data_IF_520897945711
#
_entry.id   IF_520897945711
#
_cell.length_a   1.000
_cell.length_b   1.000
_cell.length_c   1.000
_cell.angle_alpha   90.00
_cell.angle_beta   90.00
_cell.angle_gamma   90.00
#
_symmetry.space_group_name_H-M   'P 1'
#
loop_
_entity.id
_entity.type
_entity.pdbx_description
1 polymer ?
#
# COMPACT_ATOMS: atom_id res chain seq x y z
N UNK A 1 -37.19 37.94 11.57
CA UNK A 1 -37.74 39.03 10.59
C UNK A 1 -36.36 39.92 10.20
N UNK A 2 -35.64 39.66 9.04
CA UNK A 2 -34.25 40.06 8.52
C UNK A 2 -34.22 39.11 7.06
N UNK A 3 -34.22 39.46 6.20
CA UNK A 3 -34.36 39.09 5.11
C UNK A 3 -32.47 38.96 4.13
N UNK A 4 -32.59 37.87 3.47
CA UNK A 4 -31.36 37.33 3.09
C UNK A 4 -32.13 37.56 1.03
N UNK A 5 -31.59 38.29 0.65
CA UNK A 5 -32.15 38.66 -0.86
C UNK A 5 -30.68 38.34 -1.88
N UNK A 6 -30.95 37.95 -2.77
CA UNK A 6 -30.00 37.53 -4.05
C UNK A 6 -29.05 37.88 -4.42
N UNK A 7 -27.97 37.68 -4.85
CA UNK A 7 -26.99 37.66 -5.73
C UNK A 7 -26.53 36.40 -6.37
N UNK A 8 -27.06 36.64 -7.73
CA UNK A 8 -26.68 35.90 -8.72
C UNK A 8 -25.33 36.31 -9.78
N UNK A 9 -24.58 36.25 -10.02
CA UNK A 9 -23.55 36.79 -11.24
C UNK A 9 -23.56 36.16 -12.62
N UNK A 10 -23.71 36.87 -13.45
CA UNK A 10 -24.18 36.50 -15.10
C UNK A 10 -22.48 36.27 -15.11
N UNK A 11 -22.88 35.18 -16.18
CA UNK A 11 -22.13 34.89 -17.49
C UNK A 11 -21.51 35.72 -18.09
N UNK A 12 -20.53 35.60 -18.33
CA UNK A 12 -19.52 36.41 -19.42
C UNK A 12 -18.70 35.02 -19.81
N UNK A 13 -18.69 34.76 -21.26
CA UNK A 13 -17.97 33.84 -22.02
C UNK A 13 -16.73 34.21 -22.31
N UNK A 14 -15.56 34.22 -22.23
CA UNK A 14 -14.32 34.56 -22.04
C UNK A 14 -13.16 32.96 -23.32
N UNK A 15 -13.45 33.49 -23.89
CA UNK A 15 -12.33 32.40 -25.19
C UNK A 15 -11.00 32.20 -24.22
N UNK A 16 -10.66 30.87 -24.17
CA UNK A 16 -9.68 30.20 -23.64
C UNK A 16 -8.60 30.10 -24.62
N UNK A 17 -7.59 30.91 -25.03
CA UNK A 17 -6.69 30.55 -25.45
C UNK A 17 -5.68 28.95 -25.31
N UNK A 18 -5.37 28.14 -25.99
CA UNK A 18 -4.79 26.90 -25.67
C UNK A 18 -2.99 26.96 -25.81
N UNK A 19 -3.13 26.80 -24.96
CA UNK A 19 -2.16 26.80 -23.98
C UNK A 19 -2.14 25.52 -22.83
N UNK A 20 -1.76 24.77 -23.23
CA UNK A 20 -2.05 23.57 -21.81
C UNK A 20 -0.05 23.26 -21.56
N UNK A 21 0.27 24.60 -20.62
CA UNK A 21 1.31 23.91 -19.29
C UNK A 21 0.47 23.16 -18.48
N UNK A 22 0.95 22.14 -18.36
CA UNK A 22 0.73 21.55 -17.21
C UNK A 22 1.06 21.86 -15.99
N UNK A 23 0.00 21.81 -15.61
CA UNK A 23 -0.07 23.07 -13.72
C UNK A 23 -0.39 21.69 -13.26
N UNK A 24 1.36 21.49 -12.46
CA UNK A 24 1.79 20.07 -11.68
C UNK A 24 0.67 20.73 -10.11
N UNK A 25 -0.40 19.55 -10.33
CA UNK A 25 -1.52 19.82 -8.94
C UNK A 25 0.01 18.96 -7.67
N UNK A 26 0.64 20.02 -6.81
CA UNK A 26 1.25 19.74 -5.93
C UNK A 26 0.18 19.34 -4.47
N UNK A 27 -1.02 19.23 -4.97
CA UNK A 27 -2.51 19.15 -3.71
C UNK A 27 -1.93 17.49 -2.99
N UNK A 28 -1.66 16.38 -3.41
CA UNK A 28 -2.11 15.23 -2.82
C UNK A 28 -1.02 15.22 -1.56
N UNK A 29 -0.04 15.45 -1.79
CA UNK A 29 1.03 15.53 -0.78
C UNK A 29 0.90 16.47 0.27
N UNK A 30 0.73 17.75 -0.30
CA UNK A 30 0.19 18.57 0.71
C UNK A 30 -1.02 18.25 1.83
N UNK A 31 -1.57 17.92 1.34
CA UNK A 31 -3.16 17.71 2.03
C UNK A 31 -2.69 16.44 2.71
N UNK A 32 -2.07 15.18 2.20
CA UNK A 32 -1.69 14.11 3.22
C UNK A 32 -0.56 14.68 4.22
N UNK A 33 0.31 15.57 4.06
CA UNK A 33 1.33 15.88 5.41
C UNK A 33 0.64 16.73 6.68
N UNK A 34 -0.60 16.74 6.05
CA UNK A 34 -1.43 17.84 7.68
C UNK A 34 -2.13 17.07 8.30
N UNK A 35 -1.90 17.70 10.15
CA UNK A 35 -2.37 17.43 10.88
C UNK A 35 -3.42 16.81 10.91
N UNK A 36 -5.03 17.24 10.41
CA UNK A 36 -6.13 16.56 9.98
C UNK A 36 -6.18 15.10 9.30
N UNK A 37 -5.24 15.25 8.15
CA UNK A 37 -4.84 13.75 7.83
C UNK A 37 -4.80 12.96 8.34
N UNK A 38 -3.03 13.02 9.42
CA UNK A 38 -2.88 12.18 9.64
C UNK A 38 -3.26 11.49 10.93
N UNK A 39 -3.92 12.68 11.67
CA UNK A 39 -5.30 11.86 12.91
C UNK A 39 -6.08 11.48 12.39
N UNK A 40 -6.99 11.34 11.25
CA UNK A 40 -7.70 10.74 10.90
C UNK A 40 -7.29 8.94 9.94
N UNK A 41 -6.09 9.24 9.54
CA UNK A 41 -5.21 8.00 9.39
C UNK A 41 -4.94 7.33 10.52
N UNK A 42 -3.96 7.73 11.73
CA UNK A 42 -4.45 7.57 12.51
C UNK A 42 -5.36 6.54 13.42
N UNK A 43 -6.28 7.17 13.31
CA UNK A 43 -7.56 6.83 14.06
C UNK A 43 -8.21 5.46 13.58
N UNK A 44 -8.02 5.49 11.89
CA UNK A 44 -8.63 4.30 11.48
C UNK A 44 -7.86 2.67 11.71
N UNK A 45 -6.37 3.05 12.32
CA UNK A 45 -5.86 1.97 12.37
C UNK A 45 -5.74 1.65 13.81
N UNK A 46 -6.37 2.81 14.68
CA UNK A 46 -6.46 2.46 16.06
C UNK A 46 -7.88 1.70 16.19
N UNK A 47 -8.89 1.24 15.64
CA UNK A 47 -9.67 0.75 15.86
C UNK A 47 -9.56 -0.83 15.54
N UNK A 48 -10.31 -2.03 15.96
CA UNK A 48 -10.49 -3.23 15.21
C UNK A 48 -11.98 -3.46 14.98
N UNK A 49 -11.71 -4.40 13.84
CA UNK A 49 -13.07 -4.99 13.68
C UNK A 49 -13.61 -5.38 14.06
N UNK A 50 -14.79 -5.19 14.19
CA UNK A 50 -16.15 -6.22 15.31
C UNK A 50 -15.90 -7.60 14.99
N UNK A 51 -16.54 -8.49 15.63
CA UNK A 51 -16.27 -9.63 16.13
C UNK A 51 -16.78 -10.36 14.70
N UNK A 52 -16.40 -11.47 14.11
CA UNK A 52 -16.90 -12.19 13.11
C UNK A 52 -17.98 -12.74 13.01
N UNK A 53 -19.21 -12.69 12.48
CA UNK A 53 -20.53 -13.29 12.27
C UNK A 53 -20.46 -14.42 11.08
N UNK A 54 -20.50 -15.58 11.52
CA UNK A 54 -20.30 -16.31 9.72
C UNK A 54 -21.77 -16.27 9.16
N UNK A 55 -22.85 -16.38 9.80
CA UNK A 55 -24.35 -16.32 9.80
C UNK A 55 -24.14 -14.77 9.07
N UNK A 56 -24.04 -13.85 9.75
CA UNK A 56 -24.05 -12.61 8.58
C UNK A 56 -23.60 -12.60 7.93
N UNK A 57 -21.91 -12.81 7.14
CA UNK A 57 -21.45 -13.05 6.18
C UNK A 57 -22.29 -14.39 4.91
N UNK A 58 -22.62 -15.23 5.33
CA UNK A 58 -23.60 -16.04 4.57
C UNK A 58 -24.87 -15.34 3.82
N UNK A 59 -25.38 -14.55 5.16
CA UNK A 59 -26.72 -13.95 4.62
C UNK A 59 -26.20 -12.80 3.56
N UNK A 60 -25.20 -12.00 3.85
CA UNK A 60 -24.63 -10.96 2.92
C UNK A 60 -24.58 -11.66 1.88
N UNK A 61 -23.69 -12.61 1.75
CA UNK A 61 -23.03 -13.11 0.68
C UNK A 61 -24.68 -13.55 -0.04
N UNK A 62 -25.50 -14.14 0.16
CA UNK A 62 -26.75 -14.71 -0.52
C UNK A 62 -27.24 -13.79 -0.95
N UNK A 63 -27.22 -12.40 -0.02
CA UNK A 63 -28.17 -11.40 -0.56
C UNK A 63 -27.95 -10.46 -1.46
N UNK A 64 -26.35 -10.26 -1.74
CA UNK A 64 -26.08 -8.91 -2.75
C UNK A 64 -25.30 -9.98 -3.90
N UNK A 65 -24.90 -11.09 -3.70
CA UNK A 65 -24.15 -12.36 -4.99
C UNK A 65 -25.34 -12.84 -5.25
N UNK A 66 -26.07 -13.57 -4.45
CA UNK A 66 -27.54 -14.84 -5.01
C UNK A 66 -26.15 -16.17 -4.73
N UNK A 67 -25.38 -16.43 -3.94
CA UNK A 67 -24.30 -16.71 -3.97
C UNK A 67 -24.64 -17.82 -2.45
N UNK A 68 -24.38 -18.79 -2.71
CA UNK A 68 -24.59 -20.03 -1.35
C UNK A 68 -23.26 -20.73 -0.64
N UNK A 69 -22.41 -20.57 0.09
CA UNK A 69 -21.11 -21.71 0.22
C UNK A 69 -20.49 -21.60 1.78
N UNK A 70 -19.76 -22.29 1.90
CA UNK A 70 -19.29 -22.50 3.74
C UNK A 70 -18.62 -21.04 3.55
N UNK A 71 -18.26 -20.54 5.26
CA UNK A 71 -17.62 -19.32 5.39
C UNK A 71 -16.35 -19.57 6.32
N UNK A 72 -15.42 -19.43 6.07
CA UNK A 72 -13.90 -19.25 7.04
C UNK A 72 -13.14 -18.03 7.31
N UNK A 73 -13.38 -17.20 8.81
CA UNK A 73 -12.83 -16.27 9.16
C UNK A 73 -11.38 -16.13 8.73
N UNK A 74 -10.68 -15.15 8.04
CA UNK A 74 -9.51 -14.86 8.09
C UNK A 74 -9.11 -13.93 9.12
N UNK A 75 -7.96 -13.96 9.39
CA UNK A 75 -7.03 -13.17 10.05
C UNK A 75 -7.10 -11.41 9.24
N UNK A 76 -7.22 -10.60 10.04
CA UNK A 76 -7.55 -8.94 9.00
C UNK A 76 -7.22 -8.43 10.58
N UNK A 77 -6.79 -6.89 10.27
CA UNK A 77 -6.62 -6.14 11.09
C UNK A 77 -7.24 -5.00 11.29
N UNK A 78 -8.05 -4.78 9.80
CA UNK A 78 -9.44 -3.30 9.44
C UNK A 78 -10.51 -3.76 9.29
N UNK A 79 -10.72 -5.00 8.56
CA UNK A 79 -12.09 -5.40 7.87
C UNK A 79 -12.16 -6.87 7.94
N UNK A 80 -13.47 -7.11 8.31
CA UNK A 80 -13.65 -8.43 8.16
C UNK A 80 -13.25 -8.86 6.92
N UNK A 81 -12.19 -10.15 6.94
CA UNK A 81 -12.23 -10.75 5.51
C UNK A 81 -12.51 -12.62 5.99
N UNK A 82 -13.36 -13.08 4.90
CA UNK A 82 -13.74 -14.49 5.47
C UNK A 82 -13.78 -15.19 4.03
N UNK A 83 -12.74 -16.29 3.86
CA UNK A 83 -13.26 -17.39 2.61
C UNK A 83 -14.42 -17.75 2.58
N UNK A 84 -14.89 -17.95 1.34
CA UNK A 84 -16.16 -18.49 0.85
C UNK A 84 -15.64 -19.73 0.14
N UNK A 85 -16.41 -20.86 0.40
CA UNK A 85 -16.00 -21.93 -0.48
C UNK A 85 -17.50 -22.45 -1.07
N UNK A 86 -17.59 -22.51 -2.27
CA UNK A 86 -18.76 -22.73 -3.20
C UNK A 86 -18.75 -24.32 -3.81
N UNK A 87 -20.07 -24.78 -3.92
CA UNK A 87 -20.32 -25.64 -4.15
C UNK A 87 -19.76 -26.28 -5.36
N UNK A 88 -19.08 -25.27 -6.45
CA UNK A 88 -18.67 -25.91 -7.62
C UNK A 88 -17.10 -25.55 -7.66
N UNK A 89 -16.82 -25.71 -6.34
CA UNK A 89 -14.98 -25.62 -6.48
C UNK A 89 -14.57 -23.74 -6.21
N UNK A 90 -15.20 -23.01 -6.46
CA UNK A 90 -14.72 -22.00 -6.62
C UNK A 90 -14.61 -21.52 -4.85
N UNK A 91 -13.09 -20.62 -5.20
CA UNK A 91 -12.69 -19.53 -3.55
C UNK A 91 -12.61 -18.43 -4.07
N UNK A 92 -13.20 -18.00 -2.86
CA UNK A 92 -13.90 -16.23 -3.06
C UNK A 92 -13.56 -15.41 -1.83
N UNK A 93 -13.09 -14.69 -1.41
CA UNK A 93 -12.67 -13.64 -0.53
C UNK A 93 -13.61 -12.59 -0.48
N UNK A 94 -14.82 -12.57 1.02
CA UNK A 94 -15.99 -11.57 1.34
C UNK A 94 -15.01 -10.69 2.37
N UNK A 95 -15.14 -9.36 2.02
CA UNK A 95 -14.68 -8.24 2.95
C UNK A 95 -15.85 -7.66 2.84
N UNK A 96 -16.10 -7.05 4.52
CA UNK A 96 -17.17 -6.55 4.97
C UNK A 96 -16.39 -5.44 6.56
N UNK A 97 -17.37 -4.76 6.11
CA UNK A 97 -17.15 -3.80 7.59
C UNK A 97 -18.47 -2.62 7.78
N UNK A 98 -18.48 -2.55 8.91
CA UNK A 98 -19.49 -1.40 9.40
C UNK A 98 -19.21 -0.03 10.07
N UNK A 99 -17.72 0.24 9.74
CA UNK A 99 -17.10 1.24 9.71
C UNK A 99 -17.60 2.60 8.29
N UNK A 100 -17.93 3.84 8.81
CA UNK A 100 -18.23 4.91 7.61
C UNK A 100 -16.25 5.04 6.81
N UNK A 101 -15.90 4.75 7.64
CA UNK A 101 -14.10 5.13 6.71
C UNK A 101 -14.02 4.11 6.03
N UNK A 102 -14.67 2.94 6.03
CA UNK A 102 -14.42 1.75 4.82
C UNK A 102 -15.23 1.43 3.82
N UNK A 103 -15.74 2.51 3.69
CA UNK A 103 -16.80 2.69 2.56
C UNK A 103 -15.83 3.55 1.00
N UNK A 104 -14.97 4.10 1.72
CA UNK A 104 -13.86 5.01 0.66
C UNK A 104 -12.90 3.87 0.17
N UNK A 105 -12.39 3.30 1.58
CA UNK A 105 -11.44 1.85 1.61
C UNK A 105 -12.14 0.92 0.09
N UNK A 106 -13.15 0.76 0.49
CA UNK A 106 -13.80 -0.13 -0.46
C UNK A 106 -14.08 0.22 -1.64
N UNK A 107 -14.30 1.42 -1.81
CA UNK A 107 -14.54 2.20 -3.23
C UNK A 107 -13.29 1.85 -3.77
N UNK A 108 -11.91 2.29 -3.33
CA UNK A 108 -10.69 2.39 -4.15
C UNK A 108 -10.32 0.87 -4.58
N UNK A 109 -10.31 -0.18 -3.43
CA UNK A 109 -9.88 -1.29 -3.32
C UNK A 109 -10.55 -2.21 -4.83
N UNK A 110 -11.76 -1.87 -4.71
CA UNK A 110 -12.80 -2.31 -5.77
C UNK A 110 -12.47 -1.84 -6.97
N UNK A 111 -12.80 -0.20 -7.63
CA UNK A 111 -12.03 0.23 -8.24
C UNK A 111 -11.00 -0.17 -9.16
N UNK A 112 -9.72 -0.43 -8.04
CA UNK A 112 -8.74 -0.39 -8.52
C UNK A 112 -8.13 -1.87 -9.04
N UNK A 113 -9.04 -2.65 -8.42
CA UNK A 113 -8.88 -4.48 -8.88
C UNK A 113 -10.05 -4.71 -10.37
N UNK A 114 -10.50 -3.54 -10.79
CA UNK A 114 -11.55 -3.40 -12.09
C UNK A 114 -10.63 -2.60 -13.04
N UNK A 115 -9.97 -1.65 -12.32
CA UNK A 115 -8.87 -1.25 -13.38
C UNK A 115 -7.54 -2.37 -14.40
N UNK A 116 -7.78 -3.33 -13.00
CA UNK A 116 -6.66 -4.25 -13.31
C UNK A 116 -6.89 -5.34 -14.64
N UNK A 117 -8.15 -5.37 -14.54
CA UNK A 117 -8.87 -6.70 -15.87
C UNK A 117 -7.99 -6.05 -16.98
N UNK A 118 -7.53 -7.74 -17.28
CA UNK A 118 -7.07 -7.78 -18.57
C UNK A 118 -5.61 -7.35 -18.25
N UNK A 119 -5.07 -6.61 -17.34
CA UNK A 119 -3.25 -6.36 -17.20
C UNK A 119 -2.79 -7.91 -17.07
N UNK A 120 -1.83 -7.57 -17.93
CA UNK A 120 -0.61 -9.21 -17.71
C UNK A 120 1.22 -8.66 -17.14
N UNK A 121 1.04 -10.12 -17.34
CA UNK A 121 2.96 -10.19 -16.34
C UNK A 121 2.72 -10.00 -15.07
N UNK A 122 1.63 -10.28 -14.15
CA UNK A 122 1.16 -10.06 -12.60
C UNK A 122 -0.18 -10.96 -12.25
N UNK A 123 -0.66 -11.41 -11.42
CA UNK A 123 -2.13 -12.15 -10.80
C UNK A 123 -2.69 -10.72 -9.73
N UNK A 124 -4.29 -10.96 -9.83
CA UNK A 124 -4.51 -9.92 -9.25
C UNK A 124 -6.03 -10.47 -9.08
N UNK A 125 -6.70 -10.25 -8.04
CA UNK A 125 -8.10 -10.76 -7.70
C UNK A 125 -9.15 -10.15 -8.67
N UNK A 126 -10.10 -10.62 -9.30
CA UNK A 126 -11.19 -10.22 -10.17
C UNK A 126 -12.46 -9.53 -8.81
N UNK A 127 -12.78 -8.44 -8.79
CA UNK A 127 -13.60 -8.09 -7.75
C UNK A 127 -15.23 -9.23 -8.86
N UNK A 128 -15.98 -8.99 -7.95
CA UNK A 128 -17.22 -9.79 -8.41
C UNK A 128 -18.39 -8.79 -8.16
N UNK A 129 -19.09 -8.48 -9.38
CA UNK A 129 -20.59 -7.77 -9.00
C UNK A 129 -21.42 -8.29 -8.41
N UNK A 130 -22.02 -7.37 -7.56
CA UNK A 130 -23.13 -7.72 -6.86
C UNK A 130 -24.43 -7.74 -7.74
N UNK A 131 -25.58 -8.92 -7.58
CA UNK A 131 -26.60 -8.55 -8.23
C UNK A 131 -27.43 -7.55 -9.21
N UNK A 132 -27.00 -6.40 -8.50
CA UNK A 132 -27.28 -4.80 -9.51
C UNK A 132 -26.16 -4.58 -9.96
N UNK A 133 -25.01 -5.24 -9.89
CA UNK A 133 -24.46 -4.69 -11.04
C UNK A 133 -23.12 -3.48 -10.42
N UNK A 134 -22.98 -3.65 -9.25
CA UNK A 134 -22.30 -2.83 -8.58
C UNK A 134 -20.80 -3.46 -8.23
N UNK A 135 -20.08 -3.00 -7.92
CA UNK A 135 -18.63 -3.48 -7.48
C UNK A 135 -18.80 -3.95 -5.95
N UNK A 136 -19.44 -3.44 -5.31
CA UNK A 136 -19.62 -3.42 -3.89
C UNK A 136 -20.89 -2.51 -3.60
N UNK A 137 -21.25 -3.48 -1.90
CA UNK A 137 -22.67 -3.37 -1.61
C UNK A 137 -22.69 -2.30 -0.50
N UNK A 138 -23.64 -1.40 -0.23
CA UNK A 138 -23.74 -0.47 0.83
C UNK A 138 -24.65 -0.50 1.79
N UNK A 139 -25.48 -1.60 2.47
CA UNK A 139 -26.65 -1.33 3.24
C UNK A 139 -26.83 -1.41 4.86
N UNK A 140 -27.79 -0.68 5.83
CA UNK A 140 -27.75 -0.69 7.03
C UNK A 140 -26.56 -0.13 7.51
N UNK A 141 -25.51 0.32 7.50
CA UNK A 141 -24.46 0.73 8.29
C UNK A 141 -23.58 0.08 8.11
N UNK A 142 -23.53 -1.35 6.87
CA UNK A 142 -22.46 -1.98 6.52
C UNK A 142 -22.47 -2.17 5.11
N UNK A 143 -20.74 -2.30 4.76
CA UNK A 143 -20.20 -2.24 3.04
C UNK A 143 -19.95 -3.36 3.10
N UNK A 144 -19.18 -3.63 1.90
CA UNK A 144 -18.56 -4.75 1.68
C UNK A 144 -18.47 -5.04 -0.06
N UNK A 145 -17.78 -6.04 -0.68
CA UNK A 145 -17.23 -6.72 -1.97
C UNK A 145 -16.55 -8.13 -1.93
N UNK A 146 -16.84 -8.50 -3.04
CA UNK A 146 -16.35 -10.07 -3.00
C UNK A 146 -15.51 -10.44 -4.31
N UNK A 147 -14.28 -10.74 -3.67
CA UNK A 147 -13.46 -11.21 -4.53
C UNK A 147 -13.16 -12.50 -5.24
N UNK A 148 -12.42 -12.70 -6.39
CA UNK A 148 -11.90 -13.89 -6.01
C UNK A 148 -10.45 -13.75 -5.29
N UNK A 149 -9.95 -15.43 -5.06
CA UNK A 149 -9.09 -15.85 -4.00
C UNK A 149 -8.04 -16.25 -4.93
N UNK A 150 -6.40 -15.61 -4.77
CA UNK A 150 -5.18 -15.95 -5.52
C UNK A 150 -4.64 -17.28 -5.24
N UNK A 151 -4.85 -18.34 -5.59
CA UNK A 151 -4.50 -20.15 -5.30
C UNK A 151 -2.23 -19.18 -5.63
N UNK A 152 -1.99 -20.02 -4.47
CA UNK A 152 -0.13 -20.28 -4.40
C UNK A 152 0.18 -19.79 -2.95
N UNK A 153 1.33 -19.80 -2.87
CA UNK A 153 1.95 -18.96 -1.17
C UNK A 153 2.75 -18.22 -1.33
N UNK A 154 1.95 -17.17 -0.14
CA UNK A 154 3.04 -15.80 0.17
C UNK A 154 4.21 -15.57 0.25
N UNK A 155 4.99 -14.61 -0.69
CA UNK A 155 6.04 -14.64 -0.65
C UNK A 155 6.97 -14.94 0.72
N UNK A 156 6.69 -14.28 1.92
CA UNK A 156 7.50 -14.96 2.98
C UNK A 156 7.61 -16.11 3.11
N UNK A 157 6.67 -17.04 2.15
CA UNK A 157 6.74 -18.52 2.71
C UNK A 157 7.26 -19.44 1.64
N UNK A 158 8.04 -18.23 0.70
CA UNK A 158 8.63 -18.99 -0.20
C UNK A 158 10.25 -18.32 0.01
N UNK A 159 11.16 -19.58 -0.22
CA UNK A 159 12.64 -19.12 -0.47
C UNK A 159 12.48 -18.16 -1.55
N UNK A 160 13.55 -17.28 -0.75
CA UNK A 160 13.84 -15.55 -1.71
C UNK A 160 15.51 -15.85 -2.52
N UNK A 161 14.82 -16.73 -3.83
CA UNK A 161 16.25 -16.69 -4.72
C UNK A 161 16.54 -15.71 -5.71
N UNK A 162 17.57 -14.74 -6.20
CA UNK A 162 17.89 -13.73 -6.94
C UNK A 162 17.18 -14.06 -7.74
N UNK A 163 15.97 -15.12 -8.91
CA UNK A 163 15.22 -15.20 -9.91
C UNK A 163 14.00 -14.91 -9.36
N UNK A 164 13.82 -15.14 -7.84
CA UNK A 164 12.33 -15.20 -7.59
C UNK A 164 11.91 -13.66 -7.49
N UNK A 165 13.22 -12.93 -6.65
CA UNK A 165 13.26 -11.51 -6.50
C UNK A 165 13.31 -10.45 -7.61
N UNK A 166 13.74 -11.01 -8.81
CA UNK A 166 13.85 -10.42 -10.49
C UNK A 166 11.96 -10.80 -10.47
N UNK A 167 11.82 -11.51 -10.49
CA UNK A 167 10.75 -11.65 -11.40
C UNK A 167 9.45 -11.35 -10.20
N UNK A 168 9.76 -10.62 -8.98
CA UNK A 168 8.97 -10.07 -8.33
C UNK A 168 8.81 -8.51 -8.61
N UNK A 169 9.89 -7.96 -8.71
CA UNK A 169 10.17 -6.53 -8.93
C UNK A 169 9.70 -6.39 -10.49
N UNK A 170 9.71 -7.28 -11.55
CA UNK A 170 9.39 -7.12 -13.04
C UNK A 170 7.73 -7.30 -12.58
N UNK A 171 7.35 -8.07 -11.50
CA UNK A 171 5.30 -8.21 -11.57
C UNK A 171 4.68 -7.26 -10.89
N UNK A 172 5.48 -6.35 -10.15
CA UNK A 172 5.32 -4.86 -8.97
C UNK A 172 5.90 -3.51 -10.26
N UNK A 173 6.44 -3.80 -10.71
CA UNK A 173 6.60 -3.01 -12.20
C UNK A 173 5.16 -2.96 -13.39
N UNK A 174 4.93 -3.74 -13.51
CA UNK A 174 4.03 -4.14 -14.43
C UNK A 174 2.30 -3.54 -13.33
N UNK A 175 2.21 -4.49 -12.74
CA UNK A 175 1.36 -3.83 -11.73
C UNK A 175 1.21 -2.43 -11.27
N UNK A 176 2.29 -1.31 -11.12
CA UNK A 176 2.66 -0.41 -11.25
C UNK A 176 2.28 0.44 -12.60
N UNK A 177 2.51 0.16 -13.75
CA UNK A 177 2.23 0.57 -15.06
C UNK A 177 0.69 0.56 -15.21
N UNK A 178 -0.47 -0.82 -14.70
CA UNK A 178 -1.58 -0.80 -14.81
C UNK A 178 -2.23 -0.03 -13.50
N UNK A 179 -1.65 0.22 -12.30
CA UNK A 179 -2.51 1.05 -11.56
C UNK A 179 -2.37 2.82 -11.98
N UNK A 180 -1.03 2.72 -12.72
CA UNK A 180 -1.20 4.54 -13.22
C UNK A 180 -2.49 4.37 -14.08
N UNK A 181 -3.20 3.59 -14.41
CA UNK A 181 -4.53 4.02 -15.31
C UNK A 181 -6.09 3.97 -14.43
N UNK A 182 -5.51 3.87 -13.31
CA UNK A 182 -6.65 3.59 -12.06
C UNK A 182 -6.90 5.10 -12.21
N UNK A 183 -8.05 5.79 -12.15
CA UNK A 183 -8.52 7.22 -11.34
C UNK A 183 -9.50 6.70 -10.61
N UNK A 184 -9.53 7.00 -9.02
CA UNK A 184 -10.91 6.71 -8.54
C UNK A 184 -10.43 7.72 -7.39
N UNK A 185 -11.45 9.00 -6.99
CA UNK A 185 -11.41 9.46 -5.63
C UNK A 185 -10.87 9.50 -4.58
N UNK A 186 -11.57 8.05 -4.19
CA UNK A 186 -11.03 7.51 -2.93
C UNK A 186 -9.40 7.12 -2.80
N UNK A 187 -8.42 7.22 -3.99
CA UNK A 187 -7.04 7.66 -3.81
C UNK A 187 -6.14 8.62 -3.00
N UNK A 188 -7.42 9.38 -2.43
CA UNK A 188 -7.04 10.17 -1.82
C UNK A 188 -7.39 10.56 -0.16
N UNK A 189 -7.92 9.51 0.36
CA UNK A 189 -8.60 9.27 1.43
C UNK A 189 -7.53 8.83 2.36
N UNK A 190 -7.45 9.16 4.05
CA UNK A 190 -6.67 9.09 4.63
C UNK A 190 -6.19 7.58 4.73
N UNK A 191 -4.82 7.76 4.63
CA UNK A 191 -3.75 6.11 4.88
C UNK A 191 -2.95 6.35 5.46
N UNK A 192 -2.75 5.47 7.07
CA UNK A 192 -1.18 6.00 7.57
C UNK A 192 0.02 5.58 7.35
N UNK A 193 -0.06 4.95 6.48
CA UNK A 193 1.02 4.39 5.56
C UNK A 193 1.28 4.93 4.49
N UNK A 194 0.59 6.17 4.20
CA UNK A 194 0.83 6.74 2.84
C UNK A 194 1.98 7.92 3.50
N UNK A 195 2.58 8.02 2.47
CA UNK A 195 4.18 8.72 2.56
C UNK A 195 4.46 10.05 3.52
N UNK A 196 2.88 10.93 2.99
CA UNK A 196 2.85 12.15 3.55
C UNK A 196 2.79 12.41 5.06
N UNK A 197 2.86 11.18 5.60
CA UNK A 197 2.84 10.87 7.06
C UNK A 197 3.62 10.38 8.15
N UNK A 198 5.30 9.94 6.58
CA UNK A 198 6.11 9.48 7.42
C UNK A 198 6.80 10.17 8.50
N UNK A 199 7.01 11.59 8.33
CA UNK A 199 8.09 12.43 9.31
C UNK A 199 6.97 12.64 10.31
N UNK A 200 5.76 12.95 10.34
CA UNK A 200 5.17 12.97 11.63
C UNK A 200 4.89 11.67 12.41
N UNK A 201 5.07 10.37 11.99
CA UNK A 201 5.35 9.13 12.76
C UNK A 201 6.03 9.34 13.34
N UNK A 202 6.93 10.27 13.82
CA UNK A 202 8.44 10.38 15.01
C UNK A 202 7.07 10.67 16.02
N UNK A 203 6.19 11.33 15.86
CA UNK A 203 5.46 11.64 17.23
C UNK A 203 5.17 9.98 17.98
N UNK A 204 4.96 9.15 17.55
CA UNK A 204 4.74 7.56 18.28
C UNK A 204 6.40 7.24 18.80
N UNK A 205 7.23 7.86 18.48
CA UNK A 205 8.49 8.11 19.00
C UNK A 205 8.61 7.15 20.45
N UNK A 206 7.68 7.96 21.53
CA UNK A 206 7.58 7.21 23.13
C UNK A 206 7.30 6.36 22.89
N UNK A 207 6.84 5.46 22.07
CA UNK A 207 6.16 4.26 21.96
C UNK A 207 7.50 3.04 21.59
N UNK A 208 8.62 3.62 21.44
CA UNK A 208 9.81 2.64 21.20
C UNK A 208 10.72 2.62 22.79
N UNK A 209 11.52 1.02 22.50
CA UNK A 209 12.60 0.62 23.45
C UNK A 209 13.59 1.60 23.10
N UNK A 210 13.91 1.82 24.28
CA UNK A 210 15.73 2.86 24.36
C UNK A 210 16.15 1.91 23.82
N UNK A 211 17.29 2.14 23.15
CA UNK A 211 18.66 1.53 22.53
C UNK A 211 18.75 2.17 20.99
N UNK A 212 19.69 1.28 20.41
CA UNK A 212 20.78 1.56 19.18
C UNK A 212 19.47 1.54 17.79
N UNK A 213 18.26 0.82 18.18
CA UNK A 213 17.05 1.15 17.23
C UNK A 213 16.76 2.07 17.11
N UNK A 214 15.96 3.00 18.12
CA UNK A 214 15.52 3.82 18.32
C UNK A 214 16.28 5.22 17.56
N UNK A 215 18.02 5.21 18.01
CA UNK A 215 18.88 6.02 17.45
C UNK A 215 18.86 5.81 15.70
N UNK A 216 18.67 4.73 15.32
CA UNK A 216 18.40 4.09 14.23
C UNK A 216 17.28 5.16 13.26
N UNK A 217 16.14 4.88 13.97
CA UNK A 217 14.95 5.04 13.44
C UNK A 217 15.01 6.38 13.36
N UNK A 218 15.59 7.17 14.46
CA UNK A 218 16.16 8.81 14.40
C UNK A 218 16.64 9.37 13.34
N UNK A 219 17.38 9.05 12.68
CA UNK A 219 18.61 8.93 11.82
C UNK A 219 17.94 9.03 10.56
N UNK A 220 17.41 7.81 10.75
CA UNK A 220 16.56 7.25 8.85
C UNK A 220 15.37 8.41 8.97
N UNK A 221 14.25 8.18 9.86
CA UNK A 221 13.27 9.86 9.80
C UNK A 221 13.84 10.91 9.48
N UNK A 222 15.17 11.09 10.52
CA UNK A 222 15.95 13.21 10.13
C UNK A 222 16.06 12.82 8.39
N UNK A 223 16.78 11.70 7.69
CA UNK A 223 17.18 11.53 6.49
C UNK A 223 16.01 11.95 6.02
N UNK A 224 15.07 11.24 6.04
CA UNK A 224 13.82 11.42 5.51
C UNK A 224 13.01 12.60 5.03
N UNK A 225 13.15 13.05 5.97
CA UNK A 225 12.36 15.09 6.52
C UNK A 225 13.47 15.95 5.67
N UNK A 226 14.55 15.56 5.90
CA UNK A 226 15.96 16.74 5.07
C UNK A 226 16.00 16.52 3.79
N UNK A 227 16.29 15.09 3.06
CA UNK A 227 16.39 14.80 1.87
C UNK A 227 15.65 14.46 0.76
N UNK A 228 14.30 13.64 1.18
CA UNK A 228 13.25 12.86 0.85
C UNK A 228 12.18 13.99 0.34
N UNK A 229 11.65 14.46 1.57
CA UNK A 229 10.52 15.39 1.46
C UNK A 229 10.17 16.41 0.83
N UNK A 230 11.16 17.05 0.76
CA UNK A 230 11.90 18.26 -0.25
C UNK A 230 11.36 18.29 -1.58
N UNK A 231 12.35 16.61 -1.87
CA UNK A 231 12.14 16.19 -3.52
C UNK A 231 11.57 15.32 -3.91
N UNK A 232 9.96 14.82 -3.22
CA UNK A 232 9.27 13.55 -3.71
C UNK A 232 8.05 14.22 -4.47
N UNK A 233 7.79 15.83 -4.45
CA UNK A 233 7.05 15.85 -5.66
C UNK A 233 7.18 16.08 -7.02
N UNK A 234 8.37 15.67 -7.22
CA UNK A 234 9.16 16.08 -8.28
C UNK A 234 9.27 14.26 -8.91
N UNK A 235 8.71 13.28 -8.02
CA UNK A 235 8.83 11.87 -9.00
C UNK A 235 7.72 11.77 -9.51
N UNK A 236 7.39 11.10 -10.21
CA UNK A 236 5.98 10.22 -10.46
C UNK A 236 5.01 10.09 -9.76
N UNK A 237 4.22 10.63 -9.55
CA UNK A 237 2.68 9.92 -8.74
C UNK A 237 1.46 9.53 -9.45
N UNK A 238 1.36 8.53 -9.09
CA UNK A 238 0.20 7.37 -9.20
C UNK A 238 -0.45 6.73 -8.40
N UNK A 239 -2.01 6.20 -8.51
CA UNK A 239 -2.15 5.21 -7.64
C UNK A 239 -1.40 3.99 -7.36
N UNK A 240 -1.18 3.77 -6.34
CA UNK A 240 -0.25 2.44 -5.98
C UNK A 240 -0.76 1.82 -5.34
N UNK A 241 0.27 0.33 -4.61
CA UNK A 241 -0.67 -0.94 -4.10
C UNK A 241 -0.35 -0.36 -2.54
N UNK A 242 1.01 0.27 -2.03
CA UNK A 242 1.24 0.70 -1.26
C UNK A 242 1.09 0.03 0.02
N UNK A 243 1.36 -1.22 -0.41
CA UNK A 243 1.52 -2.20 0.67
C UNK A 243 1.76 -3.50 -0.03
N UNK A 244 2.97 -3.79 -0.78
CA UNK A 244 3.88 -4.35 -1.58
C UNK A 244 4.90 -5.50 -0.54
N UNK A 245 3.97 -5.42 0.64
CA UNK A 245 5.27 -6.78 1.41
C UNK A 245 4.69 -8.14 0.97
N UNK A 246 5.66 -8.85 1.65
CA UNK A 246 6.07 -10.29 1.42
C UNK A 246 4.54 -11.27 1.48
N UNK A 247 3.49 -10.69 2.66
CA UNK A 247 2.73 -11.12 3.05
C UNK A 247 1.33 -10.85 2.00
N UNK A 248 1.53 -9.95 1.31
CA UNK A 248 0.50 -9.48 0.09
C UNK A 248 1.00 -9.89 -1.35
N UNK A 249 2.20 -10.62 -1.21
CA UNK A 249 2.91 -11.18 -3.01
C UNK A 249 3.07 -12.17 -2.64
N UNK A 250 1.94 -12.79 -3.99
CA UNK A 250 1.80 -14.21 -3.77
C UNK A 250 2.50 -15.07 -4.90
N UNK A 251 3.26 -16.03 -4.69
CA UNK A 251 4.03 -17.37 -5.81
C UNK A 251 2.88 -17.94 -6.05
N UNK A 252 2.41 -17.96 -7.25
CA UNK A 252 1.50 -18.64 -8.19
C UNK A 252 1.77 -19.48 -9.29
N UNK A 253 1.54 -20.24 -9.61
CA UNK A 253 1.53 -21.13 -10.94
C UNK A 253 1.79 -19.59 -12.21
N UNK A 254 0.97 -18.76 -12.14
CA UNK A 254 0.77 -17.73 -13.20
C UNK A 254 1.99 -16.69 -13.01
N UNK A 255 2.72 -16.67 -12.44
CA UNK A 255 3.65 -15.59 -11.34
C UNK A 255 3.57 -14.91 -10.76
N UNK A 256 3.65 -14.02 -10.31
CA UNK A 256 3.25 -13.20 -8.98
C UNK A 256 2.22 -12.99 -8.78
N UNK A 257 1.56 -12.74 -8.14
CA UNK A 257 0.23 -12.16 -6.90
C UNK A 257 0.46 -11.20 -6.35
N UNK A 258 -0.75 -10.23 -6.26
CA UNK A 258 -0.86 -9.25 -5.55
C UNK A 258 -2.05 -9.42 -4.98
N UNK A 259 -2.22 -9.08 -3.74
CA UNK A 259 -3.50 -9.30 -2.99
C UNK A 259 -3.85 -8.12 -1.67
N UNK A 260 -4.99 -7.65 -1.79
CA UNK A 260 -4.83 -6.64 -0.27
C UNK A 260 -4.52 -5.51 -0.77
N UNK A 261 -5.56 -4.72 -1.68
CA UNK A 261 -5.31 -3.16 -2.00
C UNK A 261 -5.65 -2.05 -0.77
N UNK A 262 -6.03 -2.13 0.22
CA UNK A 262 -6.32 -1.67 1.42
C UNK A 262 -5.96 -0.68 1.81
N UNK A 263 -4.16 -0.78 1.74
CA UNK A 263 -3.56 0.91 1.59
C UNK A 263 -3.13 1.70 0.65
N UNK A 264 -3.61 0.93 -0.60
CA UNK A 264 -3.54 1.91 -1.53
C UNK A 264 -3.94 3.11 -1.96
N UNK A 265 -2.99 3.97 -2.18
CA UNK A 265 -3.47 5.34 -2.78
C UNK A 265 -2.82 6.00 -3.89
N UNK A 266 -3.14 7.72 -3.85
CA UNK A 266 -2.32 8.27 -4.31
C UNK A 266 -1.05 8.52 -4.11
N UNK A 267 0.11 8.20 -4.63
CA UNK A 267 1.33 7.81 -4.03
C UNK A 267 2.78 7.70 -5.20
N UNK A 268 3.79 8.91 -4.84
CA UNK A 268 4.87 8.36 -5.75
C UNK A 268 5.16 6.90 -6.17
N UNK A 269 5.26 6.41 -7.49
CA UNK A 269 5.12 5.21 -7.38
C UNK A 269 6.49 4.14 -7.44
N UNK A 270 7.54 5.30 -6.66
CA UNK A 270 8.97 4.99 -6.40
C UNK A 270 8.57 4.13 -4.41
N UNK A 271 7.43 4.49 -4.08
CA UNK A 271 6.74 3.97 -2.24
C UNK A 271 6.82 2.76 -2.79
N UNK A 272 5.79 2.08 -3.82
CA UNK A 272 5.90 0.64 -3.74
C UNK A 272 7.21 -0.38 -4.09
N UNK A 273 8.12 0.25 -5.04
CA UNK A 273 9.34 -0.26 -5.24
C UNK A 273 9.77 -0.33 -3.82
N UNK A 274 10.15 0.99 -3.00
CA UNK A 274 10.67 0.83 -1.52
C UNK A 274 10.43 -0.04 -0.76
N UNK A 275 8.77 0.05 -0.70
CA UNK A 275 8.17 -0.82 0.04
C UNK A 275 8.78 -2.62 0.18
N UNK A 276 8.71 -2.71 -0.96
CA UNK A 276 8.77 -4.19 -0.98
C UNK A 276 10.43 -4.33 -1.20
N UNK A 277 11.43 -3.77 -1.55
CA UNK A 277 12.97 -3.81 -1.39
C UNK A 277 13.10 -3.77 0.10
N UNK A 278 12.48 -2.85 0.95
CA UNK A 278 12.91 -3.15 1.98
C UNK A 278 12.15 -4.23 3.10
N UNK A 279 11.40 -4.69 2.86
CA UNK A 279 11.01 -6.40 3.40
C UNK A 279 12.20 -7.58 3.15
N UNK A 280 12.63 -7.17 1.89
CA UNK A 280 13.35 -8.61 1.20
C UNK A 280 15.57 -8.53 1.92
N UNK A 281 15.36 -7.19 2.40
CA UNK A 281 16.55 -6.69 3.01
C UNK A 281 16.94 -7.97 4.21
N UNK A 282 18.08 -8.68 4.11
CA UNK A 282 18.19 -9.91 4.65
C UNK A 282 19.66 -10.02 4.74
N UNK A 283 20.54 -10.10 3.60
CA UNK A 283 21.99 -10.31 3.41
C UNK A 283 22.50 -9.58 3.56
N UNK A 284 23.56 -9.27 4.91
CA UNK A 284 24.91 -8.44 5.01
C UNK A 284 25.65 -8.23 4.18
N UNK A 285 25.98 -9.15 3.34
CA UNK A 285 27.25 -8.95 2.59
C UNK A 285 27.02 -8.41 1.17
N UNK A 286 25.31 -8.29 1.10
CA UNK A 286 24.88 -7.35 -0.21
C UNK A 286 24.91 -6.03 0.10
N UNK A 287 24.90 -5.09 -0.40
CA UNK A 287 25.13 -3.60 -0.48
C UNK A 287 23.81 -3.01 -0.07
N UNK A 288 22.61 -3.77 -1.01
CA UNK A 288 21.26 -3.83 -0.84
C UNK A 288 20.54 -4.39 0.12
N UNK A 289 21.00 -5.83 0.82
CA UNK A 289 20.73 -6.30 1.44
C UNK A 289 20.16 -7.77 0.77
N UNK A 290 20.17 -7.97 -0.62
CA UNK A 290 19.77 -8.78 -1.84
C UNK A 290 18.03 -8.20 -2.71
N UNK A 291 18.04 -6.84 -1.67
CA UNK A 291 17.28 -6.28 -2.28
C UNK A 291 17.48 -5.92 -4.17
N UNK A 292 18.82 -6.23 -4.11
CA UNK A 292 19.54 -5.80 -5.87
C UNK A 292 18.45 -6.64 -6.54
N UNK A 293 18.02 -7.48 -6.47
CA UNK A 293 17.59 -8.33 -7.65
C UNK A 293 16.31 -8.20 -8.07
N UNK A 294 15.34 -8.00 -6.50
CA UNK A 294 14.26 -6.83 -6.74
C UNK A 294 14.18 -5.25 -7.57
N UNK A 295 15.16 -4.90 -7.41
CA UNK A 295 15.07 -3.61 -7.71
C UNK A 295 15.43 -3.83 -9.73
N UNK A 296 16.53 -4.79 -9.57
CA UNK A 296 16.85 -4.97 -11.16
C UNK A 296 15.75 -5.50 -11.49
N UNK A 297 14.75 -6.41 -11.26
CA UNK A 297 13.73 -6.91 -11.94
C UNK A 297 12.73 -5.68 -12.54
N UNK A 298 12.45 -4.56 -11.11
CA UNK A 298 11.99 -3.36 -11.62
C UNK A 298 12.40 -2.80 -12.53
N UNK A 299 13.66 -2.49 -12.65
CA UNK A 299 14.33 -1.56 -13.40
C UNK A 299 14.19 -1.75 -14.97
N UNK A 300 13.84 -3.15 -15.46
CA UNK A 300 14.02 -4.32 -16.42
C UNK A 300 12.47 -3.62 -16.97
N UNK A 301 12.01 -3.15 -16.52
CA UNK A 301 10.00 -2.51 -17.15
C UNK A 301 9.74 -1.16 -16.88
N UNK A 302 10.29 -0.99 -15.78
CA UNK A 302 10.02 0.72 -15.43
C UNK A 302 11.29 1.70 -15.17
N UNK A 303 11.99 1.98 -16.02
CA UNK A 303 13.17 2.75 -15.97
C UNK A 303 13.20 3.54 -14.52
N UNK A 304 13.55 4.02 -13.83
CA UNK A 304 14.21 5.01 -12.51
C UNK A 304 14.71 6.13 -12.96
N UNK A 305 14.06 7.35 -12.69
CA UNK A 305 14.97 8.53 -12.93
C UNK A 305 16.33 8.73 -11.73
N UNK A 306 16.87 9.64 -12.20
CA UNK A 306 18.23 9.66 -11.72
C UNK A 306 17.79 10.40 -10.30
N UNK A 307 16.61 10.80 -9.62
CA UNK A 307 15.87 11.55 -8.69
C UNK A 307 15.71 9.98 -7.56
N UNK A 308 14.63 9.64 -8.34
CA UNK A 308 14.28 8.04 -7.92
C UNK A 308 15.23 7.31 -7.15
N UNK A 309 16.21 6.82 -8.25
CA UNK A 309 17.40 6.42 -8.00
C UNK A 309 18.06 6.81 -6.75
N UNK A 310 18.35 8.01 -6.66
CA UNK A 310 18.93 8.68 -5.41
C UNK A 310 18.01 8.73 -3.77
N UNK A 311 16.61 9.00 -4.13
CA UNK A 311 16.07 8.43 -3.00
C UNK A 311 15.51 7.27 -2.61
N UNK A 312 16.08 6.20 -3.01
CA UNK A 312 15.08 4.86 -3.09
C UNK A 312 16.05 4.11 -1.77
N UNK A 313 17.55 4.38 -1.52
CA UNK A 313 18.05 3.79 -0.62
C UNK A 313 17.09 4.59 1.11
N UNK A 314 16.83 5.69 1.14
CA UNK A 314 16.18 6.45 2.00
C UNK A 314 14.59 6.33 2.19
N UNK A 315 14.38 6.36 1.14
CA UNK A 315 12.95 5.70 1.36
C UNK A 315 12.95 3.72 1.99
N UNK A 316 13.66 3.27 1.55
CA UNK A 316 14.00 2.02 2.10
C UNK A 316 13.83 1.80 3.79
N UNK A 317 14.79 2.53 3.83
CA UNK A 317 15.25 3.11 5.30
C UNK A 317 13.90 3.79 5.91
N UNK A 318 13.71 4.33 5.98
CA UNK A 318 12.09 5.54 6.45
C UNK A 318 11.18 4.68 6.54
N UNK A 319 10.76 3.48 5.33
CA UNK A 319 9.80 2.04 5.65
C UNK A 319 10.13 1.43 6.66
N UNK A 320 11.23 0.94 7.10
CA UNK A 320 11.88 0.25 8.16
C UNK A 320 11.36 0.98 9.46
N UNK A 321 11.57 2.33 9.18
CA UNK A 321 11.04 2.97 10.38
C UNK A 321 9.96 3.22 10.70
N UNK A 322 9.17 3.89 9.70
CA UNK A 322 7.71 3.75 9.97
C UNK A 322 7.13 2.66 10.58
N UNK A 323 7.22 1.04 10.14
CA UNK A 323 6.80 0.30 10.05
C UNK A 323 7.34 -0.06 12.11
N UNK A 324 8.47 0.26 11.83
CA UNK A 324 9.12 -0.41 13.79
C UNK A 324 8.12 0.86 14.56
N UNK A 325 7.96 1.64 14.14
CA UNK A 325 6.92 3.13 15.08
C UNK A 325 6.09 2.66 14.87
N UNK A 326 5.27 2.48 14.15
CA UNK A 326 3.49 2.02 13.45
C UNK A 326 3.16 0.59 14.72
N UNK A 327 3.98 -0.59 14.36
CA UNK A 327 4.01 -1.26 15.02
C UNK A 327 4.26 -1.54 16.73
N UNK A 328 4.89 -1.25 17.46
CA UNK A 328 5.30 -0.74 18.34
C UNK A 328 4.04 -0.13 19.40
N UNK A 329 3.43 1.36 18.11
CA UNK A 329 2.75 2.26 18.96
C UNK A 329 1.27 1.08 19.05
N UNK A 330 0.91 0.27 17.50
CA UNK A 330 -0.70 -0.46 18.02
C UNK A 330 -0.21 -1.81 18.82
N UNK A 331 1.00 -2.22 19.43
CA UNK A 331 1.27 -3.63 19.77
C UNK A 331 0.53 -2.78 21.70
N UNK A 332 0.62 -1.27 21.75
CA UNK A 332 0.71 -0.85 23.67
C UNK A 332 -0.73 -1.00 23.50
N UNK A 333 -1.55 -0.03 22.12
CA UNK A 333 -3.21 -0.11 22.05
C UNK A 333 -3.73 -1.35 22.01
N UNK A 334 -3.30 -2.69 21.61
CA UNK A 334 -3.75 -4.06 21.77
C UNK A 334 -2.73 -4.77 21.93
N UNK A 335 -2.39 -5.13 23.50
CA UNK A 335 -1.64 -6.04 24.38
C UNK A 335 -1.83 -7.16 24.22
N UNK A 336 -3.40 -7.91 23.55
CA UNK A 336 -3.47 -9.38 23.50
C UNK A 336 -2.78 -9.93 22.27
N UNK A 337 -2.59 -8.52 21.28
CA UNK A 337 -2.26 -9.25 19.74
C UNK A 337 -0.90 -8.19 19.71
N UNK A 338 0.08 -8.10 20.43
CA UNK A 338 1.05 -7.71 20.45
C UNK A 338 1.92 -8.36 19.61
N UNK A 339 2.38 -9.37 19.93
CA UNK A 339 2.76 -10.91 18.98
C UNK A 339 2.29 -10.69 17.53
N UNK A 340 1.72 -10.84 17.28
CA UNK A 340 1.11 -10.72 16.05
C UNK A 340 1.16 -9.35 15.31
N UNK A 341 1.35 -8.19 15.70
CA UNK A 341 0.94 -6.85 15.19
C UNK A 341 2.56 -7.10 15.22
N UNK A 342 3.51 -7.30 16.04
CA UNK A 342 4.63 -6.91 16.10
C UNK A 342 5.72 -8.16 15.09
N UNK A 343 4.72 -8.84 14.32
CA UNK A 343 5.45 -10.20 13.59
C UNK A 343 6.76 -9.79 12.69
N UNK A 344 6.37 -8.66 11.71
CA UNK A 344 7.70 -7.65 10.92
C UNK A 344 8.62 -7.00 11.60
N UNK A 345 8.51 -6.54 12.91
CA UNK A 345 8.99 -5.48 13.72
C UNK A 345 10.68 -5.95 13.65
N UNK A 346 10.76 -7.22 14.19
CA UNK A 346 12.71 -7.92 14.22
C UNK A 346 12.71 -7.77 12.60
N UNK A 347 12.15 -8.31 11.65
CA UNK A 347 12.24 -8.49 10.54
C UNK A 347 12.90 -6.66 9.59
N UNK A 348 12.24 -6.02 9.78
CA UNK A 348 12.26 -4.62 9.87
C UNK A 348 13.43 -3.49 10.30
N UNK A 349 13.75 -4.04 11.61
CA UNK A 349 14.71 -3.54 12.70
C UNK A 349 15.97 -4.63 11.90
N UNK A 350 16.28 -5.63 11.53
CA UNK A 350 17.17 -6.40 11.03
C UNK A 350 17.32 -5.78 9.39
N UNK A 351 17.04 -5.40 8.53
CA UNK A 351 16.90 -4.83 7.58
C UNK A 351 17.69 -3.52 7.74
N UNK A 352 16.92 -2.89 8.47
CA UNK A 352 17.22 -1.34 9.11
C UNK A 352 18.80 -1.45 9.39
N UNK A 353 19.09 -2.52 10.13
CA UNK A 353 21.08 -2.59 10.58
C UNK A 353 21.84 -2.61 9.58
N UNK A 354 21.26 -3.17 8.28
CA UNK A 354 22.26 -3.55 7.25
C UNK A 354 21.96 -2.47 6.65
N UNK A 355 21.19 -1.53 6.47
CA UNK A 355 20.96 -0.34 5.42
C UNK A 355 21.42 1.15 6.16
N UNK A 356 21.93 0.84 7.53
CA UNK A 356 21.60 2.22 8.06
C UNK A 356 23.23 2.49 8.05
N UNK A 357 24.18 1.61 8.12
CA UNK A 357 25.93 2.08 7.60
C UNK A 357 25.99 2.64 6.47
N UNK A 358 24.99 2.12 5.43
CA UNK A 358 25.32 2.38 3.77
C UNK A 358 25.58 3.82 3.68
N UNK A 359 26.77 4.23 3.59
CA UNK A 359 26.67 5.96 3.12
C UNK A 359 25.90 5.96 1.69
N UNK A 360 25.22 7.02 1.79
CA UNK A 360 24.61 8.17 0.11
C UNK A 360 25.05 7.77 -0.62
N UNK A 361 26.19 7.87 -0.92
CA UNK A 361 26.66 7.79 -2.25
C UNK A 361 27.06 5.68 -2.55
N UNK A 362 27.31 5.52 -1.82
CA UNK A 362 27.13 3.84 -1.74
C UNK A 362 26.02 3.58 -1.91
N UNK A 363 25.12 3.85 -1.35
CA UNK A 363 23.68 3.28 -1.35
C UNK A 363 23.41 3.53 -3.17
N UNK A 364 23.43 5.13 -3.92
CA UNK A 364 23.01 5.33 -4.63
C UNK A 364 23.63 4.17 -5.98
N UNK A 365 24.81 4.18 -5.62
CA UNK A 365 26.02 3.06 -6.80
C UNK A 365 25.35 2.26 -6.79
N UNK A 366 24.83 1.26 -5.50
CA UNK A 366 24.31 0.61 -5.31
C UNK A 366 22.95 -0.23 -6.14
N UNK A 367 22.23 0.78 -6.08
CA UNK A 367 20.71 1.17 -6.68
C UNK A 367 20.98 1.00 -8.33
N UNK A 368 22.28 2.18 -9.11
CA UNK A 368 22.33 2.27 -9.95
C UNK A 368 23.17 0.81 -11.10
N UNK A 369 24.09 0.05 -9.84
CA UNK A 369 24.27 -1.14 -10.22
C UNK A 369 23.35 -2.35 -10.27
N UNK A 370 22.72 -2.61 -9.30
CA UNK A 370 21.13 -3.39 -9.88
C UNK A 370 20.40 -2.83 -10.81
N UNK A 371 20.41 -1.87 -11.44
CA UNK A 371 19.58 -1.39 -12.82
C UNK A 371 20.16 -1.98 -13.68
N UNK A 372 21.56 -1.47 -14.03
CA UNK A 372 22.64 -1.98 -14.86
C UNK A 372 22.67 -3.97 -15.08
N UNK A 373 22.60 -4.38 -14.32
CA UNK A 373 23.15 -5.80 -14.00
C UNK A 373 22.37 -6.67 -15.15
N UNK A 374 20.93 -6.46 -15.56
CA UNK A 374 20.32 -7.01 -16.42
C UNK A 374 20.00 -6.50 -17.61
N UNK A 375 21.20 -5.63 -18.19
CA UNK A 375 20.82 -5.09 -19.54
C UNK A 375 22.24 -5.50 -20.32
N UNK A 376 22.89 -6.51 -20.00
CA UNK A 376 23.84 -6.74 -20.53
C UNK A 376 23.42 -8.68 -21.09
#
# INVERSE_FOLDING_TARGET
MGAYGDLVPDEEAGQLDGSMAAGRDHLPYAAASTEAYFRAAAASLAMRPGASEPDLSAALLKRHYGLTGSVATLSSEVERTVEVNLSDGRRLILKTSATAEAVDSFRFQTAAMAGLRGATGFVAPEVLRTTSGALMFEQEGTCGYLQTRIEGIPLHQATPTPDLLFRTGSALARLGLALELVSVPAAHRPVLWHIGCWSRLMELEQHLPTGSIADSVRVAMAEYAEFVEPQISDVAWQVTHNDPSPFNMMVTGQGMGFIDFGDGCWSPRIQDLAIAASHVVRDSTLPLGGAEHLVAGYASVIALSALEAKLLVRLMRARQSALILVNYWRSQLFPADAQYIKKNVARAEHGLSILAPLGVASGEAAVLAAMSSYQS
#
